data_IF_326558815449
#
_entry.id   IF_326558815449
#
_cell.length_a   1.000
_cell.length_b   1.000
_cell.length_c   1.000
_cell.angle_alpha   90.00
_cell.angle_beta   90.00
_cell.angle_gamma   90.00
#
_symmetry.space_group_name_H-M   'P 1'
#
loop_
_entity.id
_entity.type
_entity.pdbx_description
1 polymer ?
#
# COMPACT_ATOMS: atom_id res chain seq x y z
N UNK A 1 49.72 -27.98 33.47
CA UNK A 1 50.30 -26.99 32.56
C UNK A 1 49.73 -26.89 30.95
N UNK A 2 49.27 -26.15 30.73
CA UNK A 2 48.59 -25.67 29.24
C UNK A 2 47.99 -24.23 29.58
N UNK A 3 49.11 -23.47 28.24
CA UNK A 3 49.09 -21.97 29.15
C UNK A 3 47.87 -21.04 28.18
N UNK A 4 47.40 -20.34 29.05
CA UNK A 4 46.47 -19.25 29.11
C UNK A 4 46.83 -17.89 27.88
N UNK A 5 46.37 -17.49 26.81
CA UNK A 5 46.83 -16.59 25.69
C UNK A 5 46.27 -15.42 25.97
N UNK A 6 47.01 -14.69 26.68
CA UNK A 6 46.23 -13.30 26.58
C UNK A 6 46.37 -12.36 25.43
N UNK A 7 45.20 -12.20 25.23
CA UNK A 7 44.67 -11.24 24.09
C UNK A 7 44.71 -10.07 24.56
N UNK A 8 45.52 -8.94 23.98
CA UNK A 8 46.11 -7.59 24.50
C UNK A 8 44.61 -7.10 23.96
N UNK A 9 44.08 -5.95 24.51
CA UNK A 9 42.91 -4.56 24.29
C UNK A 9 43.87 -3.60 23.66
N UNK A 10 43.71 -3.14 22.26
CA UNK A 10 44.48 -1.81 22.37
C UNK A 10 43.65 -0.91 23.18
N UNK A 11 44.10 0.30 23.54
CA UNK A 11 43.77 1.65 24.48
C UNK A 11 43.05 2.48 23.40
N UNK A 12 42.06 3.13 24.28
CA UNK A 12 40.93 4.24 23.65
C UNK A 12 41.90 5.61 23.34
N UNK A 13 41.47 5.75 22.48
CA UNK A 13 42.16 7.19 21.98
C UNK A 13 40.95 7.76 21.85
N UNK A 14 40.90 9.07 22.82
CA UNK A 14 39.68 10.08 22.92
C UNK A 14 39.16 10.97 21.90
N UNK A 15 38.39 12.23 21.97
CA UNK A 15 37.57 12.43 21.17
C UNK A 15 38.56 13.74 19.77
N UNK A 16 38.91 13.30 18.69
CA UNK A 16 39.00 14.53 18.05
C UNK A 16 37.54 15.03 17.28
N UNK A 17 37.69 15.80 17.72
CA UNK A 17 36.77 17.34 16.73
C UNK A 17 37.24 17.28 15.33
N UNK A 18 36.28 16.43 14.37
CA UNK A 18 36.19 16.57 12.88
C UNK A 18 34.96 17.24 12.67
N UNK A 19 34.56 18.47 12.86
CA UNK A 19 33.58 19.01 12.05
C UNK A 19 33.77 18.53 10.33
N UNK A 20 32.66 17.95 9.98
CA UNK A 20 32.61 17.44 8.37
C UNK A 20 31.33 17.83 8.05
N UNK A 21 31.34 19.15 7.45
CA UNK A 21 30.13 19.78 6.28
C UNK A 21 30.04 18.76 5.10
N UNK A 22 28.83 18.62 4.88
CA UNK A 22 28.30 18.25 3.12
C UNK A 22 27.71 16.98 3.80
N UNK A 23 26.81 16.82 4.45
CA UNK A 23 25.51 15.74 3.60
C UNK A 23 24.36 16.77 3.17
N UNK A 24 24.41 17.23 1.91
CA UNK A 24 23.69 17.81 1.17
C UNK A 24 22.53 16.56 0.75
N UNK A 25 21.44 16.56 1.91
CA UNK A 25 20.51 15.59 1.37
C UNK A 25 19.47 16.09 0.61
N UNK A 26 19.63 15.54 -0.85
CA UNK A 26 19.05 15.94 -1.68
C UNK A 26 17.89 14.78 -1.29
N UNK A 27 16.87 15.99 -0.72
CA UNK A 27 15.34 15.37 -0.73
C UNK A 27 15.22 15.26 -2.14
N UNK A 28 15.14 14.33 -3.04
CA UNK A 28 14.33 14.28 -4.13
C UNK A 28 13.05 13.89 -3.71
N UNK A 29 11.98 14.55 -3.81
CA UNK A 29 10.46 14.34 -3.88
C UNK A 29 10.40 13.26 -4.51
N UNK A 30 9.63 12.24 -3.38
CA UNK A 30 9.63 10.71 -3.90
C UNK A 30 8.07 11.37 -4.13
N UNK A 31 7.71 11.65 -5.74
CA UNK A 31 6.36 12.01 -6.29
C UNK A 31 6.01 10.57 -6.11
N UNK A 32 5.35 10.27 -5.24
CA UNK A 32 4.13 9.37 -4.86
C UNK A 32 3.16 9.83 -6.02
N UNK A 33 3.19 9.70 -6.76
CA UNK A 33 1.94 10.01 -7.76
C UNK A 33 0.91 8.87 -7.12
N UNK A 34 0.48 9.22 -6.35
CA UNK A 34 -0.91 8.96 -5.68
C UNK A 34 -1.82 8.21 -6.60
N UNK A 35 -1.91 7.72 -7.33
CA UNK A 35 -2.89 6.61 -7.79
C UNK A 35 -4.06 6.30 -6.89
N UNK A 36 -4.07 7.38 -5.84
CA UNK A 36 -5.57 6.84 -5.07
C UNK A 36 -6.88 7.56 -5.87
N UNK A 37 -6.78 8.18 -6.85
CA UNK A 37 -7.92 9.12 -7.49
C UNK A 37 -8.86 7.81 -7.86
N UNK A 38 -8.40 6.72 -7.99
CA UNK A 38 -9.22 5.73 -8.81
C UNK A 38 -10.64 5.23 -7.93
N UNK A 39 -10.26 5.43 -6.67
CA UNK A 39 -11.14 4.92 -6.03
C UNK A 39 -12.41 5.54 -5.28
N UNK A 40 -12.51 6.93 -5.68
CA UNK A 40 -13.90 7.38 -5.47
C UNK A 40 -15.41 7.55 -6.99
N UNK A 41 -16.06 7.17 -6.56
CA UNK A 41 -17.22 7.16 -7.35
C UNK A 41 -17.99 5.44 -7.43
N UNK A 42 -18.32 5.21 -6.07
CA UNK A 42 -18.71 4.02 -6.40
C UNK A 42 -20.85 3.97 -6.19
N UNK A 43 -21.39 5.56 -6.41
CA UNK A 43 -22.72 5.53 -6.98
C UNK A 43 -23.18 5.49 -8.29
N UNK A 44 -23.28 4.39 -9.08
CA UNK A 44 -23.71 4.61 -9.68
C UNK A 44 -23.07 3.89 -10.72
N UNK A 45 -23.10 2.29 -10.69
CA UNK A 45 -23.38 1.27 -12.14
C UNK A 45 -23.69 0.24 -12.20
N UNK A 46 -25.11 0.48 -11.99
CA UNK A 46 -26.14 -0.38 -11.95
C UNK A 46 -26.63 -0.30 -13.44
N UNK A 47 -25.33 -0.90 -14.53
CA UNK A 47 -25.34 -1.01 -15.57
C UNK A 47 -25.07 -2.94 -16.25
N UNK A 48 -25.60 -3.77 -15.03
CA UNK A 48 -25.51 -5.16 -16.37
C UNK A 48 -26.41 -5.99 -15.40
N UNK A 49 -27.92 -5.74 -15.15
CA UNK A 49 -29.21 -6.34 -14.77
C UNK A 49 -30.04 -6.25 -15.83
N UNK A 50 -29.55 -6.37 -17.13
CA UNK A 50 -31.04 -6.98 -18.25
C UNK A 50 -30.24 -7.40 -19.30
N UNK A 51 -30.31 -8.95 -19.50
CA UNK A 51 -29.22 -9.41 -20.35
C UNK A 51 -29.57 -11.05 -20.87
N UNK A 52 -30.05 -11.53 -19.90
CA UNK A 52 -30.36 -13.15 -19.72
C UNK A 52 -31.30 -13.77 -19.58
N UNK A 53 -32.56 -13.55 -21.22
CA UNK A 53 -33.74 -14.01 -21.65
C UNK A 53 -33.35 -14.13 -23.36
N UNK A 54 -33.11 -14.56 -23.76
CA UNK A 54 -33.14 -15.00 -25.42
C UNK A 54 -32.46 -16.31 -25.62
N UNK A 55 -32.32 -17.30 -24.81
CA UNK A 55 -31.88 -18.42 -25.71
C UNK A 55 -33.10 -19.25 -26.23
N UNK A 56 -33.78 -18.94 -27.41
CA UNK A 56 -34.96 -19.60 -27.89
C UNK A 56 -35.01 -19.42 -29.46
N UNK A 57 -34.50 -20.32 -30.22
CA UNK A 57 -34.67 -21.33 -31.48
C UNK A 57 -33.96 -20.70 -32.49
N UNK A 58 -33.19 -21.32 -33.15
CA UNK A 58 -32.56 -21.74 -34.42
C UNK A 58 -33.70 -22.66 -35.09
N UNK A 59 -34.00 -22.70 -36.11
CA UNK A 59 -34.88 -23.69 -37.56
C UNK A 59 -34.89 -22.77 -38.54
N UNK A 60 -33.90 -22.20 -39.19
CA UNK A 60 -34.67 -22.62 -40.48
C UNK A 60 -34.97 -23.74 -40.67
N UNK A 61 -36.30 -23.71 -41.36
CA UNK A 61 -36.81 -25.15 -41.73
C UNK A 61 -36.46 -25.14 -43.45
N UNK A 62 -36.23 -26.81 -43.85
CA UNK A 62 -36.03 -27.45 -44.74
C UNK A 62 -36.64 -26.90 -46.17
N UNK A 63 -37.03 -25.88 -46.82
CA UNK A 63 -37.62 -26.52 -48.10
C UNK A 63 -36.55 -26.81 -49.50
N UNK A 64 -36.71 -28.11 -49.94
CA UNK A 64 -35.67 -28.15 -51.05
C UNK A 64 -36.95 -27.84 -52.34
N UNK A 65 -36.55 -27.04 -53.09
CA UNK A 65 -37.28 -27.19 -54.13
C UNK A 65 -36.10 -28.52 -55.12
N UNK A 66 -37.37 -29.34 -55.58
CA UNK A 66 -37.28 -30.50 -56.94
C UNK A 66 -36.71 -29.55 -58.07
N UNK A 67 -35.73 -29.19 -58.72
CA UNK A 67 -35.38 -28.86 -60.04
C UNK A 67 -34.78 -29.94 -60.79
N UNK A 68 -35.70 -30.03 -61.68
CA UNK A 68 -35.02 -30.88 -62.59
C UNK A 68 -34.24 -30.30 -63.49
N UNK A 69 -32.99 -30.41 -64.47
CA UNK A 69 -32.40 -30.41 -64.90
C UNK A 69 -31.93 -30.88 -66.08
N UNK A 70 -32.39 -30.57 -67.28
CA UNK A 70 -32.09 -31.15 -68.47
C UNK A 70 -30.61 -30.25 -69.17
N UNK A 71 -29.62 -31.19 -69.43
CA UNK A 71 -28.56 -30.92 -69.27
C UNK A 71 -28.60 -30.74 -71.04
N UNK A 72 -28.02 -29.39 -71.35
CA UNK A 72 -28.09 -29.15 -72.74
C UNK A 72 -26.51 -28.28 -72.69
N UNK A 73 -25.55 -29.22 -73.27
CA UNK A 73 -23.86 -28.88 -73.19
C UNK A 73 -23.93 -27.91 -74.76
N UNK A 74 -23.26 -26.84 -73.46
CA UNK A 74 -22.68 -25.68 -74.93
C UNK A 74 -20.98 -25.71 -73.59
N UNK A 75 -20.17 -26.07 -74.30
CA UNK A 75 -18.67 -25.24 -74.48
C UNK A 75 -18.38 -24.18 -74.94
N UNK A 76 -17.66 -23.84 -74.02
CA UNK A 76 -16.70 -22.23 -74.15
C UNK A 76 -16.77 -21.04 -73.06
N UNK A 77 -18.24 -21.18 -71.94
CA UNK A 77 -18.17 -20.13 -71.08
C UNK A 77 -18.68 -20.42 -69.68
N UNK A 78 -17.80 -21.94 -69.56
CA UNK A 78 -17.73 -22.04 -67.86
C UNK A 78 -16.85 -21.79 -66.92
N UNK A 79 -15.78 -21.33 -67.19
CA UNK A 79 -14.53 -21.34 -66.55
C UNK A 79 -14.63 -20.00 -65.88
N UNK A 80 -15.08 -18.57 -66.26
CA UNK A 80 -14.83 -17.05 -66.08
C UNK A 80 -16.52 -17.17 -65.52
N UNK A 81 -17.39 -17.97 -65.52
CA UNK A 81 -18.72 -17.87 -64.52
C UNK A 81 -18.45 -18.52 -63.27
N UNK A 82 -17.60 -19.67 -62.91
CA UNK A 82 -17.31 -20.11 -61.84
C UNK A 82 -16.46 -19.67 -61.02
N UNK A 83 -15.80 -18.60 -61.71
CA UNK A 83 -14.94 -17.99 -60.59
C UNK A 83 -15.51 -16.96 -60.26
N UNK A 84 -16.42 -16.36 -60.83
CA UNK A 84 -16.96 -15.45 -60.53
C UNK A 84 -18.12 -15.64 -59.19
N UNK A 85 -18.95 -16.62 -59.15
CA UNK A 85 -19.19 -17.50 -58.36
C UNK A 85 -18.00 -17.64 -57.02
N UNK A 86 -16.90 -18.46 -57.34
CA UNK A 86 -15.82 -18.65 -56.56
C UNK A 86 -15.77 -16.79 -55.79
N UNK A 87 -15.57 -16.35 -56.62
CA UNK A 87 -15.06 -14.60 -55.49
C UNK A 87 -16.30 -14.12 -55.05
N UNK A 88 -17.73 -14.50 -55.23
CA UNK A 88 -18.79 -14.21 -54.56
C UNK A 88 -19.33 -15.15 -53.07
N UNK A 89 -18.66 -16.39 -53.18
CA UNK A 89 -18.69 -16.79 -51.96
C UNK A 89 -17.48 -16.75 -51.08
N UNK A 90 -16.35 -16.12 -51.23
CA UNK A 90 -15.59 -15.63 -50.69
C UNK A 90 -15.68 -14.53 -49.98
N UNK A 91 -16.16 -13.95 -50.80
CA UNK A 91 -16.63 -12.26 -50.04
C UNK A 91 -17.57 -12.53 -49.00
N UNK A 92 -18.81 -13.07 -49.30
CA UNK A 92 -19.53 -13.61 -48.24
C UNK A 92 -18.92 -14.34 -47.39
N UNK A 93 -18.65 -15.17 -47.15
CA UNK A 93 -17.65 -16.01 -46.26
C UNK A 93 -16.82 -14.79 -45.80
N UNK A 94 -15.93 -14.08 -45.85
CA UNK A 94 -15.38 -13.36 -44.89
C UNK A 94 -15.51 -12.25 -44.60
N UNK A 95 -17.27 -11.90 -45.06
CA UNK A 95 -18.08 -10.63 -44.61
C UNK A 95 -18.75 -11.54 -43.51
N UNK A 96 -18.88 -13.18 -43.41
CA UNK A 96 -19.72 -13.72 -42.54
C UNK A 96 -18.47 -14.21 -41.08
N UNK A 97 -17.07 -14.17 -41.40
CA UNK A 97 -16.52 -14.33 -40.62
C UNK A 97 -15.99 -13.09 -39.88
N UNK A 98 -16.19 -11.96 -40.19
CA UNK A 98 -15.74 -10.29 -39.97
C UNK A 98 -16.45 -9.89 -39.18
N UNK A 99 -18.05 -10.33 -39.13
CA UNK A 99 -19.52 -10.26 -38.26
C UNK A 99 -19.40 -11.35 -37.15
N UNK A 100 -18.19 -12.38 -36.92
CA UNK A 100 -18.46 -13.31 -35.70
C UNK A 100 -17.04 -12.85 -35.42
N UNK A 101 -16.08 -12.39 -36.12
CA UNK A 101 -15.05 -11.81 -35.68
C UNK A 101 -15.17 -10.27 -34.23
N UNK A 102 -16.08 -9.73 -35.07
CA UNK A 102 -16.57 -8.27 -34.10
C UNK A 102 -17.14 -8.89 -33.54
N UNK A 103 -18.29 -9.67 -33.31
CA UNK A 103 -19.16 -9.65 -32.13
C UNK A 103 -18.50 -10.75 -31.00
N UNK A 104 -17.10 -11.35 -31.46
CA UNK A 104 -16.33 -11.62 -30.72
C UNK A 104 -15.39 -10.67 -29.21
N UNK A 105 -15.32 -9.80 -30.31
CA UNK A 105 -14.29 -9.01 -29.84
C UNK A 105 -14.95 -8.16 -28.71
N UNK A 106 -16.39 -7.87 -29.34
CA UNK A 106 -17.02 -6.47 -28.48
C UNK A 106 -17.52 -7.44 -26.97
N UNK A 107 -18.06 -8.71 -26.95
CA UNK A 107 -18.38 -9.80 -25.85
C UNK A 107 -17.18 -9.95 -24.80
N UNK A 108 -15.37 -10.34 -25.72
CA UNK A 108 -14.23 -9.65 -24.72
C UNK A 108 -14.49 -8.91 -24.13
N UNK A 109 -14.68 -7.26 -25.01
CA UNK A 109 -14.34 -6.62 -24.25
C UNK A 109 -15.10 -5.94 -22.70
N UNK A 110 -16.56 -6.54 -22.78
CA UNK A 110 -17.49 -6.42 -22.57
C UNK A 110 -16.98 -7.22 -20.37
N UNK A 111 -16.76 -8.45 -21.11
CA UNK A 111 -16.23 -9.64 -20.12
C UNK A 111 -14.86 -8.82 -19.07
N UNK A 112 -13.84 -8.53 -20.04
CA UNK A 112 -12.85 -7.45 -19.41
C UNK A 112 -13.04 -5.83 -18.70
N UNK A 113 -13.89 -5.34 -19.42
CA UNK A 113 -14.36 -4.41 -18.42
C UNK A 113 -15.19 -4.63 -16.69
N UNK A 114 -15.61 -6.05 -17.07
CA UNK A 114 -16.77 -6.26 -15.82
C UNK A 114 -15.66 -7.02 -14.68
N UNK A 115 -14.73 -7.52 -15.38
CA UNK A 115 -13.34 -7.85 -14.61
C UNK A 115 -12.57 -6.81 -13.85
N UNK A 116 -12.48 -6.09 -14.56
CA UNK A 116 -11.33 -5.09 -13.94
C UNK A 116 -12.19 -4.45 -13.13
N UNK A 117 -13.73 -4.39 -13.48
CA UNK A 117 -14.84 -2.76 -12.21
C UNK A 117 -14.44 -3.87 -10.67
N UNK A 118 -14.72 -5.24 -11.27
CA UNK A 118 -14.80 -6.02 -9.82
C UNK A 118 -13.28 -6.25 -9.08
N UNK A 119 -11.94 -6.40 -9.68
CA UNK A 119 -10.64 -6.48 -9.56
C UNK A 119 -10.27 -4.89 -8.79
N UNK A 120 -10.60 -3.69 -9.18
CA UNK A 120 -10.79 -2.52 -9.27
C UNK A 120 -11.40 -2.30 -7.68
N UNK A 121 -12.61 -2.29 -7.70
CA UNK A 121 -13.52 -2.93 -6.49
C UNK A 121 -12.55 -3.35 -5.27
N UNK A 122 -12.51 -4.75 -5.46
CA UNK A 122 -11.62 -5.06 -4.73
C UNK A 122 -10.30 -4.41 -4.02
N UNK A 123 -9.74 -3.73 -5.01
CA UNK A 123 -8.30 -3.57 -4.60
C UNK A 123 -8.63 -2.10 -3.77
N UNK A 124 -9.74 -1.58 -4.49
CA UNK A 124 -10.13 -0.15 -3.04
C UNK A 124 -10.69 -0.56 -1.75
N UNK A 125 -11.36 -1.77 -1.79
CA UNK A 125 -11.52 -2.31 -0.37
C UNK A 125 -10.72 -2.65 0.40
N UNK A 126 -9.12 -3.30 0.14
CA UNK A 126 -7.91 -3.56 0.70
C UNK A 126 -7.57 -2.12 0.81
N UNK A 127 -7.02 -1.04 -0.11
CA UNK A 127 -6.68 -0.05 0.25
C UNK A 127 -7.18 0.88 1.13
N UNK A 128 -8.77 0.53 1.53
CA UNK A 128 -9.31 1.49 2.88
C UNK A 128 -8.74 1.28 4.08
N UNK A 129 -8.96 -0.43 3.88
CA UNK A 129 -8.27 -1.05 5.20
C UNK A 129 -6.82 -0.87 5.28
N UNK A 130 -6.26 -0.92 4.69
CA UNK A 130 -4.72 -0.41 4.96
C UNK A 130 -4.25 0.60 5.58
N UNK A 131 -5.47 2.00 5.01
CA UNK A 131 -5.20 3.36 4.90
C UNK A 131 -5.74 3.20 6.79
N UNK A 132 -6.96 2.56 7.03
CA UNK A 132 -7.67 2.34 8.21
C UNK A 132 -6.53 2.08 9.41
N UNK A 133 -5.71 1.08 9.09
CA UNK A 133 -4.63 -0.14 9.70
C UNK A 133 -3.49 1.20 10.38
N UNK A 134 -2.86 2.04 9.06
CA UNK A 134 -1.75 2.85 8.94
C UNK A 134 -2.08 4.10 9.98
N UNK A 135 -3.55 4.65 10.02
CA UNK A 135 -3.86 5.56 10.85
C UNK A 135 -3.76 4.88 12.75
N UNK A 136 -4.47 4.08 12.60
CA UNK A 136 -4.84 3.28 14.29
C UNK A 136 -3.12 3.18 14.28
N UNK A 137 -2.16 2.47 14.10
CA UNK A 137 -0.64 2.32 14.26
C UNK A 137 0.05 3.80 14.42
N UNK A 138 -0.31 4.87 13.38
CA UNK A 138 0.36 5.93 13.76
C UNK A 138 -0.11 6.50 14.98
N UNK A 139 -1.76 6.61 15.46
CA UNK A 139 -2.18 6.98 16.47
C UNK A 139 -1.36 6.16 17.99
N UNK A 140 -1.78 5.11 18.01
CA UNK A 140 -1.19 4.46 19.02
C UNK A 140 0.87 4.31 19.17
N UNK A 141 1.41 4.39 17.98
CA UNK A 141 2.73 4.96 18.38
C UNK A 141 2.72 6.23 18.89
N UNK A 142 2.02 7.19 18.43
CA UNK A 142 2.41 8.61 19.33
C UNK A 142 1.32 8.38 20.67
N UNK A 143 1.04 7.83 21.29
CA UNK A 143 0.21 7.85 21.88
C UNK A 143 1.17 7.47 23.05
N UNK A 144 2.39 6.25 22.96
CA UNK A 144 3.25 5.49 23.04
C UNK A 144 4.77 6.72 23.39
N UNK A 145 4.74 7.35 22.75
CA UNK A 145 5.52 8.27 22.84
C UNK A 145 5.45 9.69 23.88
N UNK A 146 3.85 10.27 23.49
CA UNK A 146 3.35 10.66 24.85
C UNK A 146 3.87 10.23 26.07
N UNK A 147 3.21 8.84 26.41
CA UNK A 147 3.10 8.49 27.80
C UNK A 147 4.29 8.27 27.98
N UNK A 148 5.52 7.96 27.40
CA UNK A 148 7.01 8.05 27.92
C UNK A 148 7.58 9.16 27.61
N UNK A 149 7.39 10.00 26.77
CA UNK A 149 7.89 11.42 27.51
C UNK A 149 7.00 12.18 28.76
N UNK A 150 5.93 11.46 28.82
CA UNK A 150 5.07 12.07 30.31
C UNK A 150 5.94 11.44 31.31
N UNK A 151 6.08 10.32 31.48
CA UNK A 151 7.09 9.14 32.52
C UNK A 151 8.21 10.09 32.87
N UNK A 152 9.15 10.19 31.63
CA UNK A 152 10.36 11.16 31.64
C UNK A 152 10.07 12.83 32.27
N UNK A 153 9.35 12.98 31.81
CA UNK A 153 8.66 14.41 32.83
C UNK A 153 8.63 14.15 33.87
N UNK A 154 7.81 13.06 34.43
CA UNK A 154 7.84 13.11 36.06
C UNK A 154 8.82 12.65 37.01
N UNK A 155 9.99 11.50 36.59
CA UNK A 155 11.17 11.09 36.65
C UNK A 155 12.20 12.17 36.80
N UNK A 156 12.60 13.08 36.24
CA UNK A 156 13.05 14.45 36.28
C UNK A 156 12.36 14.96 37.09
N UNK A 157 11.63 15.03 37.25
CA UNK A 157 11.00 15.89 38.37
C UNK A 157 11.17 16.02 39.76
N UNK A 158 10.72 14.41 39.89
CA UNK A 158 11.51 13.57 40.95
C UNK A 158 12.58 14.01 41.46
N UNK A 159 13.66 13.61 40.30
CA UNK A 159 15.14 13.31 40.19
C UNK A 159 15.76 15.06 40.89
N UNK A 160 15.31 15.71 39.95
CA UNK A 160 15.47 17.21 40.63
C UNK A 160 14.82 17.87 42.06
N UNK A 161 13.63 17.29 42.70
CA UNK A 161 13.50 17.17 43.70
C UNK A 161 14.15 16.89 44.99
N UNK A 162 14.74 15.31 44.54
CA UNK A 162 15.77 14.61 45.39
C UNK A 162 16.96 15.57 45.59
N UNK A 163 17.40 15.93 44.64
CA UNK A 163 18.71 16.50 44.52
C UNK A 163 18.77 17.94 45.12
N UNK A 164 17.77 18.82 44.79
CA UNK A 164 17.38 20.01 45.61
C UNK A 164 17.15 19.83 47.44
N UNK A 165 16.46 18.68 47.98
CA UNK A 165 16.47 18.37 49.24
C UNK A 165 17.92 17.86 49.55
N UNK A 166 18.80 17.25 48.97
CA UNK A 166 20.23 16.57 49.61
C UNK A 166 20.27 18.16 49.24
N UNK A 167 21.04 19.07 48.90
CA UNK A 167 21.56 20.09 48.34
C UNK A 167 21.29 20.78 49.80
N UNK A 168 19.81 20.95 50.05
CA UNK A 168 19.07 21.74 51.38
C UNK A 168 19.47 21.03 52.47
N UNK A 169 19.75 19.61 52.89
CA UNK A 169 20.32 18.95 54.09
C UNK A 169 21.63 19.13 54.05
N UNK A 170 22.55 18.91 53.18
CA UNK A 170 23.82 19.42 52.94
C UNK A 170 24.09 20.75 53.72
N UNK A 171 23.71 21.85 53.40
CA UNK A 171 24.07 23.41 53.26
C UNK A 171 23.12 23.59 55.02
N UNK A 172 22.22 23.00 54.76
CA UNK A 172 21.72 23.11 56.70
C UNK A 172 22.67 22.80 57.63
N UNK A 173 23.39 21.36 57.17
CA UNK A 173 24.28 20.55 58.23
C UNK A 173 25.59 21.40 57.93
N UNK A 174 26.21 22.20 57.20
CA UNK A 174 27.38 22.91 57.12
C UNK A 174 27.01 24.14 57.98
N UNK A 175 25.63 24.91 57.79
CA UNK A 175 25.41 25.59 58.29
C UNK A 175 25.47 25.64 59.90
N UNK A 176 25.28 24.47 60.48
CA UNK A 176 25.00 24.08 61.89
C UNK A 176 26.70 23.90 62.39
N UNK A 177 27.36 23.17 61.70
CA UNK A 177 28.45 22.70 61.53
C UNK A 177 29.64 23.89 62.01
N UNK A 178 29.87 24.77 61.33
CA UNK A 178 29.88 26.21 61.33
C UNK A 178 29.88 27.09 62.44
N UNK A 179 28.34 27.53 62.82
CA UNK A 179 27.75 27.97 63.96
C UNK A 179 28.60 27.09 65.63
N UNK A 180 28.54 25.60 65.35
CA UNK A 180 29.06 24.93 66.64
C UNK A 180 30.74 25.36 66.59
N UNK A 181 31.38 25.51 65.41
CA UNK A 181 33.38 25.72 65.53
C UNK A 181 32.94 26.92 66.27
N UNK A 182 32.38 27.62 65.89
CA UNK A 182 32.80 29.46 66.19
C UNK A 182 31.54 29.86 67.49
N UNK A 183 30.52 29.05 68.16
CA UNK A 183 30.20 29.22 69.24
C UNK A 183 31.01 28.45 70.19
N UNK A 184 31.56 26.88 69.86
CA UNK A 184 32.02 26.15 70.68
C UNK A 184 30.61 25.15 71.18
N UNK A 185 29.41 25.87 71.23
CA UNK A 185 28.20 24.76 72.30
C UNK A 185 27.59 24.10 70.78
N UNK A 186 27.44 22.79 71.20
CA UNK A 186 26.53 21.35 70.27
C UNK A 186 24.84 21.98 70.90
N UNK A 187 24.05 22.21 70.00
CA UNK A 187 22.76 22.41 69.50
C UNK A 187 22.09 21.21 70.56
N UNK A 188 21.28 21.14 71.40
CA UNK A 188 20.47 20.14 72.16
C UNK A 188 19.04 19.69 71.31
N UNK A 189 19.34 18.99 70.55
CA UNK A 189 18.30 18.50 69.66
C UNK A 189 17.72 17.50 70.93
N UNK A 190 16.20 17.81 71.24
CA UNK A 190 15.31 17.23 71.98
C UNK A 190 14.75 16.10 70.87
N UNK A 191 15.06 14.79 70.92
CA UNK A 191 14.41 13.64 70.08
C UNK A 191 13.37 12.91 70.89
N UNK A 192 12.27 13.46 70.87
CA UNK A 192 10.96 12.76 70.96
C UNK A 192 10.22 12.06 70.01
N UNK A 193 10.21 10.71 70.15
CA UNK A 193 9.93 9.62 69.10
C UNK A 193 7.97 9.24 69.32
#
# INVERSE_FOLDING_TARGET
MAVITKQKMPEESGPGDRQSQNAKVINLPIKITTSSDKCQNDAGSSRFEHGQRQTGRQNPSTTKPTASFSKKENGGKRTTDSTKMETKVNTWERAKMDKIRQRYEKMKSIILEWQNGKRLKAKCRLERKEKDLELRRARASREHQIEVSRIDKMADGARALAEERKRNGESTTMEKAIKMRSTGKVPHTCFCF
#
